data_IF_514772655851
#
_entry.id   IF_514772655851
#
_cell.length_a   1.000
_cell.length_b   1.000
_cell.length_c   1.000
_cell.angle_alpha   90.00
_cell.angle_beta   90.00
_cell.angle_gamma   90.00
#
_symmetry.space_group_name_H-M   'P 1'
#
loop_
_entity.id
_entity.type
_entity.pdbx_description
1 polymer ?
#
# COMPACT_ATOMS: atom_id res chain seq x y z
N UNK A 1 14.20 68.68 18.83
CA UNK A 1 12.91 67.88 18.17
C UNK A 1 12.90 66.67 17.94
N UNK A 2 11.47 66.35 18.93
CA UNK A 2 11.22 64.60 19.20
C UNK A 2 11.32 63.36 18.48
N UNK A 3 12.02 62.58 18.07
CA UNK A 3 11.37 61.43 17.26
C UNK A 3 10.84 60.61 18.49
N UNK A 4 9.74 60.29 18.58
CA UNK A 4 8.86 59.33 18.96
C UNK A 4 8.90 57.34 18.50
N UNK A 5 10.34 56.83 19.33
CA UNK A 5 10.10 55.50 19.23
C UNK A 5 9.03 54.66 19.63
N UNK A 6 7.92 54.06 18.61
CA UNK A 6 6.59 53.20 19.03
C UNK A 6 7.29 51.74 19.54
N UNK A 7 6.90 51.44 20.62
CA UNK A 7 7.02 50.09 21.08
C UNK A 7 5.97 49.06 20.45
N UNK A 8 6.85 47.96 19.89
CA UNK A 8 6.39 47.12 18.97
C UNK A 8 5.55 46.14 20.62
N UNK A 9 4.84 45.77 19.88
CA UNK A 9 4.16 44.58 20.87
C UNK A 9 4.91 43.35 20.57
N UNK A 10 4.87 42.10 21.31
CA UNK A 10 5.67 40.82 20.93
C UNK A 10 5.21 40.05 20.29
N UNK A 11 5.36 39.58 19.32
CA UNK A 11 5.35 38.53 19.00
C UNK A 11 5.22 37.22 19.46
N UNK A 12 3.77 36.61 20.07
CA UNK A 12 3.44 35.42 21.06
C UNK A 12 3.69 34.21 20.01
N UNK A 13 4.89 33.81 19.27
CA UNK A 13 5.06 32.91 18.42
C UNK A 13 6.01 31.47 19.68
N UNK A 14 5.53 30.69 19.70
CA UNK A 14 6.61 29.40 20.51
C UNK A 14 8.24 29.67 20.08
N UNK A 15 9.28 30.22 20.67
CA UNK A 15 10.73 30.17 20.52
C UNK A 15 10.88 28.74 20.01
N UNK A 16 11.33 28.77 18.64
CA UNK A 16 12.12 27.65 18.08
C UNK A 16 13.63 27.91 18.31
N UNK A 17 14.25 27.10 18.69
CA UNK A 17 15.41 26.91 18.53
C UNK A 17 16.40 26.34 17.56
N UNK A 18 17.03 27.26 16.66
CA UNK A 18 17.90 26.88 15.96
C UNK A 18 19.56 27.12 16.35
N UNK A 19 20.18 25.97 15.76
CA UNK A 19 21.64 26.54 15.88
C UNK A 19 22.16 27.54 14.91
N UNK A 20 23.03 28.11 15.47
CA UNK A 20 23.69 29.14 14.46
C UNK A 20 25.07 28.66 13.83
N UNK A 21 25.12 28.97 12.47
CA UNK A 21 25.97 28.27 11.42
C UNK A 21 27.75 28.30 12.41
N UNK A 22 28.02 29.35 12.99
CA UNK A 22 29.29 29.07 13.94
C UNK A 22 28.90 28.09 15.01
N UNK A 23 27.91 27.64 15.64
CA UNK A 23 27.90 26.57 16.49
C UNK A 23 27.64 25.26 15.72
N UNK A 24 27.52 25.07 14.34
CA UNK A 24 26.84 24.19 13.39
C UNK A 24 28.39 23.49 13.42
N UNK A 25 29.59 24.47 12.96
CA UNK A 25 30.81 23.99 12.46
C UNK A 25 31.58 24.11 13.83
N UNK A 26 31.59 24.45 15.32
CA UNK A 26 31.53 24.49 15.83
C UNK A 26 31.67 23.03 16.84
N UNK A 27 30.35 21.74 16.61
CA UNK A 27 30.06 20.64 16.64
C UNK A 27 30.88 19.77 15.69
N UNK A 28 30.22 20.27 14.67
CA UNK A 28 31.25 19.27 13.39
C UNK A 28 32.32 19.50 13.58
N UNK A 29 33.22 20.23 14.12
CA UNK A 29 35.33 20.59 14.31
C UNK A 29 35.51 19.48 15.56
N UNK A 30 34.67 19.33 16.32
CA UNK A 30 34.80 18.48 17.33
C UNK A 30 34.44 17.21 17.56
N UNK A 31 33.98 16.46 15.88
CA UNK A 31 33.94 15.56 15.80
C UNK A 31 34.89 15.16 15.48
N UNK A 32 36.00 14.43 15.88
CA UNK A 32 36.36 13.48 14.92
C UNK A 32 36.25 12.71 14.00
N UNK A 33 35.93 12.85 12.64
CA UNK A 33 35.49 12.10 11.43
C UNK A 33 36.51 11.30 11.03
N UNK A 34 36.78 10.02 11.63
CA UNK A 34 37.70 9.13 10.93
C UNK A 34 37.95 8.67 9.31
N UNK A 35 38.68 9.61 8.63
CA UNK A 35 38.44 9.36 7.12
C UNK A 35 38.70 8.22 6.55
N UNK A 36 38.66 7.08 7.35
CA UNK A 36 38.29 5.57 7.14
C UNK A 36 36.90 5.07 6.92
N UNK A 37 35.94 6.24 7.63
CA UNK A 37 34.39 5.72 7.39
C UNK A 37 33.64 5.93 5.83
N UNK A 38 34.40 6.87 5.11
CA UNK A 38 33.90 7.41 3.89
C UNK A 38 35.38 7.00 2.83
N UNK A 39 36.02 5.92 3.16
CA UNK A 39 36.55 5.37 2.12
C UNK A 39 36.10 4.82 0.98
N UNK A 40 36.45 5.91 -0.41
CA UNK A 40 35.59 5.74 -1.65
C UNK A 40 35.41 4.30 -2.07
N UNK A 41 34.42 3.35 -1.82
CA UNK A 41 33.83 2.56 -2.61
C UNK A 41 34.23 2.55 -4.12
N UNK A 42 34.48 1.22 -4.64
CA UNK A 42 35.20 1.32 -5.97
C UNK A 42 33.78 1.79 -6.65
N UNK A 43 34.35 3.12 -7.55
CA UNK A 43 32.80 3.45 -8.11
C UNK A 43 31.49 2.83 -9.22
N UNK A 44 32.25 1.66 -9.37
CA UNK A 44 31.28 0.00 -10.20
C UNK A 44 30.70 -0.45 -8.86
N UNK A 45 31.36 -0.38 -8.19
CA UNK A 45 29.84 -0.79 -7.37
C UNK A 45 28.69 -0.28 -7.02
N UNK A 46 28.85 0.86 -7.23
CA UNK A 46 27.37 1.62 -6.88
C UNK A 46 26.60 2.03 -7.69
N UNK A 47 27.16 1.73 -9.14
CA UNK A 47 26.96 1.60 -10.57
C UNK A 47 25.95 0.16 -10.56
N UNK A 48 26.46 -1.18 -10.15
CA UNK A 48 25.94 -2.22 -10.28
C UNK A 48 24.47 -2.31 -8.93
N UNK A 49 24.60 -1.90 -7.97
CA UNK A 49 23.91 -1.47 -7.24
C UNK A 49 22.75 -0.77 -7.47
N UNK A 50 23.32 0.35 -7.98
CA UNK A 50 21.87 0.92 -8.93
C UNK A 50 21.20 1.12 -10.34
N UNK A 51 21.87 -0.16 -10.11
CA UNK A 51 21.16 -1.01 -11.78
C UNK A 51 20.22 -1.88 -11.12
N UNK A 52 20.68 -2.87 -10.22
CA UNK A 52 19.99 -3.36 -9.50
C UNK A 52 18.61 -2.56 -8.88
N UNK A 53 18.87 -1.96 -8.45
CA UNK A 53 17.87 -1.02 -7.59
C UNK A 53 16.99 -0.51 -9.16
N UNK A 54 17.54 -0.01 -10.10
CA UNK A 54 15.96 0.26 -11.16
C UNK A 54 15.60 -1.06 -11.46
N UNK A 55 16.23 -1.75 -11.48
CA UNK A 55 15.81 -3.02 -12.31
C UNK A 55 14.80 -3.41 -11.22
N UNK A 56 14.84 -3.48 -9.86
CA UNK A 56 13.60 -4.58 -8.93
C UNK A 56 12.63 -3.08 -9.10
N UNK A 57 13.01 -1.91 -9.17
CA UNK A 57 11.95 -1.30 -9.19
C UNK A 57 10.92 -1.26 -10.60
N UNK A 58 11.37 -1.49 -11.77
CA UNK A 58 11.13 -1.73 -12.90
C UNK A 58 9.97 -3.13 -12.44
N UNK A 59 10.34 -4.33 -11.96
CA UNK A 59 9.97 -5.79 -11.76
C UNK A 59 8.61 -5.04 -10.54
N UNK A 60 8.86 -4.24 -9.65
CA UNK A 60 7.72 -3.86 -8.96
C UNK A 60 6.24 -3.16 -9.59
N UNK A 61 6.38 -2.39 -10.67
CA UNK A 61 5.92 -1.32 -11.34
C UNK A 61 5.23 -2.20 -12.24
N UNK A 62 5.82 -3.39 -13.19
CA UNK A 62 5.81 -4.03 -14.01
C UNK A 62 4.46 -5.11 -13.56
N UNK A 63 4.76 -6.19 -12.61
CA UNK A 63 3.62 -6.63 -11.46
C UNK A 63 2.79 -5.77 -11.02
N UNK A 64 2.96 -4.47 -10.81
CA UNK A 64 1.88 -4.06 -10.20
C UNK A 64 0.68 -3.37 -11.51
N UNK A 65 1.35 -2.84 -12.73
CA UNK A 65 0.27 -3.40 -13.81
C UNK A 65 -0.85 -3.93 -14.26
N UNK A 66 0.13 -5.50 -14.98
CA UNK A 66 -0.25 -6.23 -14.86
C UNK A 66 -1.63 -6.76 -13.78
N UNK A 67 -0.64 -6.73 -12.60
CA UNK A 67 -2.33 -7.43 -11.82
C UNK A 67 -3.37 -6.34 -11.39
N UNK A 68 -3.31 -5.00 -11.73
CA UNK A 68 -4.09 -4.04 -12.05
C UNK A 68 -4.85 -4.36 -13.20
N UNK A 69 -4.30 -4.35 -14.43
CA UNK A 69 -4.63 -4.97 -15.49
C UNK A 69 -6.38 -5.84 -15.42
N UNK A 70 -5.59 -7.03 -14.86
CA UNK A 70 -6.69 -8.21 -14.43
C UNK A 70 -7.49 -7.99 -13.64
N UNK A 71 -7.12 -7.09 -12.81
CA UNK A 71 -8.66 -6.71 -12.20
C UNK A 71 -9.49 -5.58 -12.32
N UNK A 72 -9.16 -4.83 -13.65
CA UNK A 72 -10.13 -4.09 -14.84
C UNK A 72 -10.59 -5.01 -15.44
N UNK A 73 -9.85 -6.05 -16.24
CA UNK A 73 -10.78 -7.07 -16.92
C UNK A 73 -11.66 -7.25 -16.45
N UNK A 74 -11.70 -8.26 -15.36
CA UNK A 74 -12.75 -8.50 -14.46
C UNK A 74 -13.57 -7.55 -13.79
N UNK A 75 -13.61 -6.44 -13.82
CA UNK A 75 -14.45 -5.55 -13.30
C UNK A 75 -14.41 -5.68 -11.61
N UNK A 76 -13.28 -6.03 -10.65
CA UNK A 76 -13.32 -6.30 -9.63
C UNK A 76 -12.36 -5.49 -8.98
N UNK A 77 -12.82 -4.87 -7.88
CA UNK A 77 -11.90 -3.87 -7.24
C UNK A 77 -11.40 -4.36 -5.84
N UNK A 78 -9.91 -4.33 -5.60
CA UNK A 78 -8.74 -4.40 -4.48
C UNK A 78 -9.57 -4.26 -3.05
N UNK A 79 -10.09 -4.96 -2.18
CA UNK A 79 -10.33 -4.61 -0.86
C UNK A 79 -9.74 -2.85 -0.52
N UNK A 80 -8.17 -2.97 -0.65
CA UNK A 80 -8.07 -1.35 -0.08
C UNK A 80 -8.47 -0.50 -1.04
N UNK A 81 -8.88 -0.60 -2.31
CA UNK A 81 -9.78 0.63 -2.86
C UNK A 81 -10.99 0.70 -2.84
N UNK A 82 -11.70 0.14 -1.72
CA UNK A 82 -13.18 -0.16 -1.92
C UNK A 82 -13.34 0.79 -0.98
N UNK A 83 -14.52 1.78 -1.89
CA UNK A 83 -14.99 2.93 -1.09
C UNK A 83 -15.94 2.33 -0.41
N UNK A 84 -15.93 2.46 0.83
CA UNK A 84 -17.26 1.94 2.07
C UNK A 84 -17.77 3.41 2.46
N UNK A 85 -18.00 3.93 1.74
CA UNK A 85 -19.09 5.56 2.37
C UNK A 85 -19.86 5.08 1.91
N UNK A 86 -20.85 5.19 3.17
CA UNK A 86 -22.43 5.69 3.05
C UNK A 86 -22.88 6.41 2.65
N UNK A 87 -23.81 6.74 1.87
CA UNK A 87 -24.87 8.22 2.32
C UNK A 87 -25.45 8.37 4.01
N UNK A 88 -25.28 10.06 4.12
CA UNK A 88 -25.69 10.42 4.89
C UNK A 88 -27.02 10.79 5.44
N UNK A 89 -27.61 11.00 4.42
CA UNK A 89 -28.75 11.41 3.90
C UNK A 89 -29.80 10.01 3.55
N UNK A 90 -31.12 9.66 3.83
CA UNK A 90 -31.93 8.55 3.34
C UNK A 90 -31.10 6.81 3.34
N UNK A 91 -30.57 6.63 4.49
CA UNK A 91 -29.18 5.50 4.74
C UNK A 91 -29.97 4.45 4.55
N UNK A 92 -31.78 4.16 5.25
CA UNK A 92 -32.27 3.22 5.11
C UNK A 92 -33.02 2.52 3.11
N UNK A 93 -32.84 3.71 2.94
CA UNK A 93 -33.10 3.33 1.20
C UNK A 93 -32.34 2.34 0.72
N UNK A 94 -32.85 1.25 -0.23
CA UNK A 94 -31.68 0.47 -0.68
C UNK A 94 -31.23 0.53 -1.70
N UNK A 95 -32.39 1.49 -2.54
CA UNK A 95 -32.17 1.71 -4.09
C UNK A 95 -30.74 3.24 -3.59
N UNK A 96 -31.42 3.94 -3.52
CA UNK A 96 -30.06 5.03 -2.88
C UNK A 96 -28.59 4.00 -2.66
N UNK A 97 -28.79 3.03 -1.46
CA UNK A 97 -27.27 2.35 -1.29
C UNK A 97 -26.82 1.56 -2.37
N UNK A 98 -27.46 1.31 -3.29
CA UNK A 98 -27.28 0.14 -4.16
C UNK A 98 -26.01 0.87 -5.28
N UNK A 99 -27.47 2.19 -5.87
CA UNK A 99 -27.08 3.47 -7.02
C UNK A 99 -25.32 4.00 -6.11
N UNK A 100 -25.43 4.30 -5.43
CA UNK A 100 -24.22 4.94 -4.38
C UNK A 100 -23.32 4.01 -4.32
N UNK A 101 -22.89 2.90 -4.05
CA UNK A 101 -22.15 1.87 -4.05
C UNK A 101 -21.76 1.91 -5.87
N UNK A 102 -22.35 1.47 -6.51
CA UNK A 102 -22.08 1.25 -8.05
C UNK A 102 -21.14 2.78 -8.48
N UNK A 103 -21.70 3.99 -8.15
CA UNK A 103 -21.66 5.27 -8.51
C UNK A 103 -19.74 5.25 -7.67
N UNK A 104 -19.33 4.88 -6.37
CA UNK A 104 -18.13 4.73 -6.27
C UNK A 104 -17.56 3.41 -6.63
N UNK A 105 -18.09 2.13 -7.27
CA UNK A 105 -17.30 1.30 -7.90
C UNK A 105 -16.78 1.67 -8.90
N UNK A 106 -17.53 2.48 -9.93
CA UNK A 106 -16.99 3.19 -11.06
C UNK A 106 -15.93 4.04 -10.60
N UNK A 107 -15.90 4.66 -9.65
CA UNK A 107 -14.53 6.08 -9.49
C UNK A 107 -13.24 5.04 -9.17
N UNK A 108 -13.82 3.85 -8.26
CA UNK A 108 -12.69 3.04 -8.05
C UNK A 108 -11.76 2.24 -9.37
N UNK A 109 -12.36 2.08 -10.08
CA UNK A 109 -12.11 1.14 -11.29
C UNK A 109 -11.83 2.35 -12.36
N UNK A 110 -11.92 3.62 -12.51
CA UNK A 110 -11.44 5.01 -12.96
C UNK A 110 -10.24 5.35 -12.32
N UNK A 111 -10.12 5.19 -11.11
CA UNK A 111 -8.87 5.39 -10.41
C UNK A 111 -7.57 4.27 -10.75
N UNK A 112 -7.96 3.08 -11.12
CA UNK A 112 -7.19 1.97 -11.28
C UNK A 112 -6.76 2.39 -12.82
N UNK A 113 -7.41 2.64 -13.81
CA UNK A 113 -7.07 2.68 -14.70
C UNK A 113 -6.38 4.02 -15.10
N UNK A 114 -6.22 5.16 -14.09
CA UNK A 114 -5.17 6.18 -14.14
C UNK A 114 -4.13 5.91 -13.67
N UNK A 115 -3.97 4.95 -12.40
CA UNK A 115 -2.74 4.95 -11.67
C UNK A 115 -2.67 3.90 -13.15
N UNK A 116 -2.63 2.78 -14.05
CA UNK A 116 -1.84 2.02 -14.98
C UNK A 116 -1.81 2.81 -16.17
N UNK A 117 -2.29 3.56 -16.26
CA UNK A 117 -1.90 4.86 -17.25
C UNK A 117 -0.49 5.71 -16.58
N UNK A 118 -0.64 6.19 -15.81
CA UNK A 118 0.35 6.42 -15.15
C UNK A 118 1.65 5.64 -14.86
N UNK A 119 1.47 4.40 -14.01
CA UNK A 119 2.54 3.52 -14.10
C UNK A 119 3.49 2.71 -15.68
N UNK A 120 2.45 3.14 -16.42
CA UNK A 120 2.88 2.91 -17.55
C UNK A 120 4.03 3.70 -18.63
N UNK A 121 3.66 4.77 -18.24
CA UNK A 121 4.70 6.35 -18.52
C UNK A 121 5.90 5.64 -17.67
N UNK A 122 5.48 5.53 -16.76
CA UNK A 122 7.03 5.41 -15.35
C UNK A 122 7.46 4.24 -15.52
N UNK A 123 6.95 3.20 -15.97
CA UNK A 123 7.61 2.04 -16.68
C UNK A 123 9.13 2.34 -17.82
N UNK A 124 7.87 2.97 -18.90
CA UNK A 124 9.44 3.69 -19.80
C UNK A 124 9.66 4.03 -19.80
N UNK A 125 10.08 5.26 -18.77
CA UNK A 125 11.47 5.59 -18.08
C UNK A 125 12.13 5.00 -17.37
N UNK A 126 11.79 4.39 -16.68
CA UNK A 126 12.60 3.15 -15.77
C UNK A 126 13.43 2.27 -16.93
N UNK A 127 12.65 1.62 -17.59
CA UNK A 127 13.64 1.12 -18.83
C UNK A 127 15.06 1.59 -19.86
N UNK A 128 14.40 3.00 -20.01
CA UNK A 128 15.19 4.03 -20.39
C UNK A 128 16.53 3.82 -19.55
N UNK A 129 16.16 4.46 -18.67
CA UNK A 129 17.25 4.44 -17.10
C UNK A 129 17.40 3.14 -17.08
N UNK A 130 17.66 1.60 -17.13
CA UNK A 130 18.01 0.49 -17.21
C UNK A 130 18.98 0.44 -18.51
N UNK A 131 18.73 0.81 -19.34
CA UNK A 131 19.63 0.59 -20.85
C UNK A 131 20.69 1.73 -20.55
N UNK A 132 19.95 2.89 -19.70
CA UNK A 132 21.63 4.29 -20.12
C UNK A 132 22.39 3.90 -18.79
N UNK A 133 22.48 2.67 -17.93
CA UNK A 133 23.10 2.22 -16.75
C UNK A 133 23.72 1.32 -17.38
N UNK A 134 22.72 0.44 -18.31
CA UNK A 134 23.67 -1.05 -18.64
C UNK A 134 24.93 -0.36 -19.81
N UNK A 135 24.68 0.70 -20.95
CA UNK A 135 25.67 1.17 -21.31
C UNK A 135 26.87 1.91 -20.16
N UNK A 136 26.57 2.95 -19.46
CA UNK A 136 27.45 3.46 -18.66
C UNK A 136 28.25 1.99 -17.97
N UNK A 137 28.05 1.06 -17.67
CA UNK A 137 28.23 0.07 -17.01
C UNK A 137 29.30 -0.75 -17.94
N UNK A 138 29.08 -1.21 -19.19
CA UNK A 138 29.54 -1.44 -20.64
C UNK A 138 30.85 -0.81 -20.75
N UNK A 139 30.57 0.53 -20.97
CA UNK A 139 31.88 1.56 -21.04
C UNK A 139 33.14 1.42 -19.61
N UNK A 140 32.41 1.56 -18.62
CA UNK A 140 33.44 1.90 -17.32
C UNK A 140 34.01 -0.33 -16.90
N UNK A 141 33.24 -1.47 -17.26
CA UNK A 141 33.50 -2.56 -16.51
C UNK A 141 34.02 -3.50 -17.68
N UNK A 142 33.26 -3.14 -18.83
CA UNK A 142 33.28 -3.34 -19.85
C UNK A 142 32.12 -5.34 -19.76
N UNK A 143 32.79 -5.83 -21.24
CA UNK A 143 31.43 -6.82 -21.70
C UNK A 143 31.16 -7.84 -20.38
N UNK A 144 32.19 -8.48 -20.18
CA UNK A 144 32.40 -9.51 -19.19
C UNK A 144 32.09 -9.36 -17.93
N UNK A 145 32.70 -8.57 -17.47
CA UNK A 145 32.00 -8.25 -15.93
C UNK A 145 30.86 -7.52 -16.09
N UNK A 146 29.90 -6.66 -16.86
CA UNK A 146 28.68 -6.96 -16.84
C UNK A 146 27.52 -8.15 -16.77
N UNK A 147 28.38 -8.95 -17.97
CA UNK A 147 27.55 -10.10 -18.04
C UNK A 147 27.60 -10.81 -16.62
N UNK A 148 28.58 -11.54 -15.94
CA UNK A 148 28.22 -11.79 -14.41
C UNK A 148 27.64 -10.94 -13.67
N UNK A 149 27.70 -9.68 -13.21
CA UNK A 149 26.62 -8.85 -13.06
C UNK A 149 25.06 -9.29 -12.81
N UNK A 150 25.01 -9.10 -14.60
CA UNK A 150 23.41 -9.19 -14.95
C UNK A 150 23.15 -11.03 -14.37
N UNK A 151 24.09 -11.99 -14.74
CA UNK A 151 23.75 -13.01 -14.12
C UNK A 151 22.93 -12.95 -12.81
N UNK A 152 24.02 -12.24 -11.84
CA UNK A 152 23.23 -12.56 -10.59
C UNK A 152 22.27 -11.78 -10.25
N UNK A 153 22.10 -10.62 -10.70
CA UNK A 153 20.76 -10.00 -10.77
C UNK A 153 19.64 -10.55 -11.32
N UNK A 154 19.32 -11.18 -12.47
CA UNK A 154 18.61 -11.85 -12.81
C UNK A 154 18.09 -13.02 -11.71
N UNK A 155 19.03 -13.62 -11.28
CA UNK A 155 18.46 -14.89 -9.90
C UNK A 155 18.12 -13.75 -8.91
N UNK A 156 18.47 -12.74 -8.22
CA UNK A 156 18.11 -12.32 -7.33
C UNK A 156 16.44 -11.30 -7.75
N UNK A 157 16.48 -10.72 -9.12
CA UNK A 157 15.28 -10.29 -9.77
C UNK A 157 13.66 -11.51 -9.76
N UNK A 158 14.23 -12.89 -10.37
CA UNK A 158 13.48 -13.56 -10.69
C UNK A 158 12.89 -13.86 -8.90
N UNK A 159 13.87 -14.34 -8.01
CA UNK A 159 13.33 -14.80 -6.89
C UNK A 159 12.44 -13.37 -5.99
N UNK A 160 12.69 -12.64 -6.29
CA UNK A 160 11.39 -10.90 -6.30
C UNK A 160 10.31 -11.36 -7.01
N UNK A 161 10.65 -11.40 -8.16
CA UNK A 161 9.25 -11.93 -8.97
C UNK A 161 8.53 -12.91 -8.57
N UNK A 162 8.53 -13.81 -8.13
CA UNK A 162 8.18 -14.85 -7.42
C UNK A 162 7.42 -14.70 -6.59
N UNK A 163 8.16 -13.76 -5.15
CA UNK A 163 7.37 -14.03 -4.41
C UNK A 163 6.26 -12.62 -4.26
N UNK A 164 6.24 -11.38 -5.33
CA UNK A 164 5.27 -10.69 -5.56
C UNK A 164 4.57 -10.95 -6.00
N UNK A 165 4.79 -12.12 -7.47
CA UNK A 165 3.41 -12.76 -7.89
C UNK A 165 2.48 -13.75 -6.75
N UNK A 166 3.21 -14.68 -5.90
CA UNK A 166 2.46 -15.57 -4.84
C UNK A 166 1.90 -14.27 -4.00
N UNK A 167 2.00 -13.00 -3.92
CA UNK A 167 1.26 -12.70 -2.68
C UNK A 167 0.30 -11.59 -3.19
N UNK A 168 0.47 -11.65 -4.61
CA UNK A 168 -0.44 -11.02 -5.44
C UNK A 168 -1.76 -11.55 -5.94
N UNK A 169 -1.10 -13.16 -5.84
CA UNK A 169 -2.50 -14.07 -6.07
C UNK A 169 -3.09 -14.18 -5.27
N UNK A 170 -2.11 -14.27 -3.97
CA UNK A 170 -2.86 -14.72 -2.77
C UNK A 170 -4.02 -13.72 -2.54
N UNK A 171 -3.79 -12.76 -2.84
CA UNK A 171 -4.99 -11.34 -2.43
C UNK A 171 -5.45 -11.19 -3.82
N UNK A 172 -5.60 -11.53 -4.60
CA UNK A 172 -6.28 -11.97 -6.15
C UNK A 172 -7.07 -12.91 -5.95
N UNK A 173 -6.83 -13.87 -5.32
CA UNK A 173 -7.98 -15.38 -5.06
C UNK A 173 -8.66 -14.50 -3.97
N UNK A 174 -8.47 -13.95 -3.02
CA UNK A 174 -8.82 -13.55 -1.99
C UNK A 174 -10.15 -12.55 -2.09
N UNK A 175 -9.85 -11.66 -3.04
CA UNK A 175 -10.58 -10.28 -3.27
C UNK A 175 -11.68 -11.23 -3.97
N UNK A 176 -11.11 -12.23 -5.34
CA UNK A 176 -12.10 -13.24 -6.30
C UNK A 176 -12.87 -13.72 -4.73
N UNK A 177 -12.67 -14.43 -3.98
CA UNK A 177 -13.75 -15.19 -2.76
C UNK A 177 -14.64 -13.91 -2.57
N UNK A 178 -14.62 -13.07 -1.99
CA UNK A 178 -15.74 -11.77 -1.82
C UNK A 178 -16.46 -11.22 -2.92
N UNK A 179 -16.61 -11.86 -3.91
CA UNK A 179 -17.06 -11.89 -5.49
C UNK A 179 -17.87 -12.69 -5.11
N UNK A 180 -17.13 -13.81 -5.15
CA UNK A 180 -18.17 -14.99 -5.20
C UNK A 180 -19.31 -15.55 -4.11
N UNK A 181 -19.24 -14.56 -2.78
CA UNK A 181 -19.85 -15.03 -1.54
C UNK A 181 -20.61 -13.72 -1.50
N UNK A 182 -20.44 -13.01 -2.24
CA UNK A 182 -21.30 -11.69 -2.20
C UNK A 182 -21.17 -10.75 -0.82
N UNK A 183 -20.17 -11.21 -0.39
CA UNK A 183 -19.35 -10.28 0.72
C UNK A 183 -18.19 -9.17 0.53
N UNK A 184 -18.60 -8.40 -0.82
CA UNK A 184 -17.35 -7.55 -1.02
C UNK A 184 -17.68 -5.91 -0.21
N UNK A 185 -18.87 -6.10 0.33
CA UNK A 185 -19.13 -4.28 1.47
C UNK A 185 -18.86 -5.22 2.54
N UNK A 186 -19.09 -6.27 3.02
CA UNK A 186 -19.64 -6.95 4.67
C UNK A 186 -18.36 -7.29 5.04
N UNK A 187 -17.07 -7.50 4.13
CA UNK A 187 -15.39 -8.36 5.05
C UNK A 187 -14.91 -7.85 6.21
N UNK A 188 -15.63 -6.57 6.17
CA UNK A 188 -14.95 -5.27 7.50
C UNK A 188 -15.77 -5.92 8.58
N UNK A 189 -17.04 -6.05 8.51
CA UNK A 189 -18.21 -6.32 9.87
C UNK A 189 -17.64 -7.93 10.20
N UNK A 190 -17.50 -8.51 9.18
CA UNK A 190 -17.30 -10.39 9.33
C UNK A 190 -16.15 -10.29 10.28
N UNK A 191 -14.81 -9.70 9.46
CA UNK A 191 -13.39 -9.89 10.11
C UNK A 191 -13.48 -8.87 11.73
N UNK A 192 -14.04 -8.03 11.78
CA UNK A 192 -14.50 -8.15 13.50
C UNK A 192 -15.28 -8.98 14.06
N UNK A 193 -16.42 -9.62 13.57
CA UNK A 193 -17.39 -10.45 14.57
C UNK A 193 -16.05 -11.60 14.28
N UNK A 194 -15.13 -12.39 13.57
CA UNK A 194 -14.60 -13.29 13.67
C UNK A 194 -13.41 -13.02 15.22
N UNK A 195 -12.95 -12.15 14.68
CA UNK A 195 -11.79 -11.58 16.14
C UNK A 195 -12.85 -11.46 17.63
N UNK A 196 -13.71 -10.75 17.53
CA UNK A 196 -14.56 -10.81 18.58
C UNK A 196 -14.92 -12.54 18.84
N UNK A 197 -15.29 -13.63 18.30
CA UNK A 197 -15.22 -14.77 18.67
C UNK A 197 -13.90 -15.34 19.13
N UNK A 198 -13.06 -15.35 18.01
CA UNK A 198 -11.87 -16.00 18.43
C UNK A 198 -11.28 -15.12 20.19
N UNK A 199 -11.57 -13.33 20.21
CA UNK A 199 -10.89 -13.10 21.84
C UNK A 199 -12.16 -13.71 22.91
N UNK A 200 -13.06 -14.36 22.75
CA UNK A 200 -14.18 -14.93 23.85
C UNK A 200 -13.97 -16.35 23.87
N UNK A 201 -13.42 -16.69 23.09
CA UNK A 201 -13.01 -18.39 23.35
C UNK A 201 -11.75 -18.58 23.85
N UNK A 202 -10.57 -17.46 24.17
CA UNK A 202 -9.68 -17.65 24.13
C UNK A 202 -9.17 -17.25 25.60
N UNK A 203 -10.47 -16.50 26.43
CA UNK A 203 -10.44 -15.80 27.56
C UNK A 203 -9.41 -14.88 27.64
N UNK A 204 -8.54 -14.70 27.10
CA UNK A 204 -7.53 -13.38 27.67
C UNK A 204 -8.02 -12.39 27.10
N UNK A 205 -8.22 -11.13 27.98
CA UNK A 205 -8.52 -9.99 28.38
C UNK A 205 -7.76 -9.16 27.21
N UNK A 206 -7.72 -8.56 25.89
CA UNK A 206 -7.79 -8.02 24.95
C UNK A 206 -6.82 -7.11 25.28
N UNK A 207 -5.28 -7.68 24.99
CA UNK A 207 -4.61 -6.76 25.93
C UNK A 207 -4.21 -5.71 25.35
N UNK A 208 -4.64 -4.67 25.78
CA UNK A 208 -4.32 -3.28 25.65
C UNK A 208 -2.96 -2.39 25.54
N UNK A 209 -2.22 -3.73 25.53
CA UNK A 209 -0.66 -3.05 25.35
C UNK A 209 -0.23 -4.22 24.29
N UNK A 210 -0.87 -3.52 22.78
CA UNK A 210 -0.52 -3.70 21.61
C UNK A 210 0.63 -2.53 21.32
N UNK A 211 1.79 -2.89 22.35
CA UNK A 211 2.95 -1.96 21.80
C UNK A 211 3.27 -1.91 20.22
N UNK A 212 3.23 -0.67 19.57
CA UNK A 212 3.65 -0.51 18.23
C UNK A 212 4.78 -1.56 17.57
N UNK A 213 4.41 -2.82 17.10
CA UNK A 213 5.40 -3.28 16.23
C UNK A 213 6.40 -2.38 15.32
N UNK A 214 7.61 -2.05 16.12
CA UNK A 214 8.32 -1.14 15.18
C UNK A 214 8.97 -2.24 14.09
N UNK A 215 8.21 -1.73 12.97
CA UNK A 215 9.57 -2.44 11.62
C UNK A 215 10.79 -2.71 12.10
N UNK A 216 11.28 -4.03 12.72
CA UNK A 216 12.51 -4.67 12.52
C UNK A 216 12.48 -5.03 11.47
N UNK A 217 12.78 -3.90 9.97
CA UNK A 217 13.36 -4.51 9.22
C UNK A 217 14.72 -5.15 9.83
N UNK A 218 14.56 -6.40 9.68
CA UNK A 218 16.36 -7.45 9.65
C UNK A 218 16.98 -7.07 9.18
N UNK A 219 18.22 -6.02 9.39
CA UNK A 219 19.34 -5.86 8.74
C UNK A 219 20.11 -7.38 8.76
N UNK A 220 20.10 -7.93 7.28
CA UNK A 220 20.94 -8.95 7.47
C UNK A 220 22.23 -8.47 7.87
N UNK A 221 23.30 -8.44 8.90
CA UNK A 221 24.07 -8.38 9.55
C UNK A 221 24.91 -9.56 9.06
N UNK A 222 26.06 -9.86 8.56
CA UNK A 222 27.24 -11.06 8.09
C UNK A 222 27.89 -11.09 9.12
N UNK A 223 27.81 -11.65 10.43
CA UNK A 223 29.30 -12.25 10.91
C UNK A 223 28.40 -13.91 11.71
N UNK A 224 29.72 -15.08 11.04
CA UNK A 224 29.11 -16.01 10.95
C UNK A 224 29.39 -16.93 12.39
N UNK A 225 28.92 -17.62 13.11
CA UNK A 225 29.28 -18.52 14.16
C UNK A 225 28.44 -19.65 14.43
N UNK A 226 28.77 -20.71 14.00
CA UNK A 226 27.88 -21.99 14.01
C UNK A 226 28.53 -22.19 15.59
N UNK A 227 27.27 -23.28 16.63
CA UNK A 227 27.10 -24.30 16.90
C UNK A 227 25.54 -24.94 16.85
N UNK A 228 25.85 -26.05 16.18
CA UNK A 228 26.19 -27.70 16.15
C UNK A 228 24.92 -28.06 17.48
N UNK A 229 23.57 -29.18 17.32
CA UNK A 229 23.73 -30.29 18.09
C UNK A 229 22.55 -29.49 18.56
N UNK A 230 21.26 -30.87 17.92
CA UNK A 230 20.35 -31.25 18.62
C UNK A 230 19.63 -32.06 17.81
N UNK A 231 19.50 -33.54 18.01
CA UNK A 231 18.76 -34.65 17.12
C UNK A 231 16.99 -34.20 17.75
N UNK A 232 15.90 -34.29 17.60
CA UNK A 232 15.02 -35.19 17.29
C UNK A 232 13.85 -34.98 16.55
N UNK A 233 13.72 -37.15 16.17
CA UNK A 233 12.21 -37.09 16.47
C UNK A 233 11.50 -37.15 14.74
N UNK A 234 11.37 -37.96 14.24
CA UNK A 234 10.58 -38.72 12.91
C UNK A 234 9.40 -39.17 13.90
N UNK A 235 8.19 -39.03 13.47
CA UNK A 235 7.36 -39.71 13.20
C UNK A 235 6.41 -39.18 11.77
N UNK A 236 6.16 -40.65 10.50
CA UNK A 236 5.24 -40.43 10.14
C UNK A 236 3.80 -40.87 10.06
N UNK A 237 3.01 -40.87 9.32
CA UNK A 237 2.80 -42.57 9.01
C UNK A 237 2.39 -42.42 7.22
N UNK A 238 2.94 -43.79 6.79
CA UNK A 238 2.36 -44.26 5.66
C UNK A 238 0.85 -44.03 5.46
N UNK A 239 0.39 -43.89 4.10
CA UNK A 239 -0.60 -44.45 3.29
C UNK A 239 -0.26 -45.26 1.93
N UNK A 240 -0.39 -46.06 2.04
CA UNK A 240 -0.47 -46.93 0.40
C UNK A 240 -1.60 -46.97 -0.05
N UNK A 241 -2.07 -46.74 -1.42
CA UNK A 241 -2.95 -47.63 -2.02
C UNK A 241 -3.33 -46.92 -3.66
N UNK A 242 -2.32 -47.84 -4.85
CA UNK A 242 -2.87 -47.83 -5.61
C UNK A 242 -3.82 -48.14 -6.32
N UNK A 243 -4.85 -47.94 -7.11
CA UNK A 243 -5.43 -48.19 -8.51
C UNK A 243 -5.70 -47.14 -9.63
N UNK A 244 -5.04 -48.30 -10.78
CA UNK A 244 -5.15 -47.89 -12.12
C UNK A 244 -6.86 -48.16 -12.32
N UNK A 245 -7.43 -47.86 -13.51
CA UNK A 245 -7.89 -47.44 -14.73
C UNK A 245 -8.76 -47.11 -14.98
N UNK A 246 -9.09 -46.18 -16.17
CA UNK A 246 -9.17 -46.58 -17.74
C UNK A 246 -10.47 -45.39 -18.13
N UNK A 247 -9.89 -44.91 -19.66
CA UNK A 247 -11.40 -44.87 -20.20
C UNK A 247 -12.75 -43.78 -19.72
N UNK A 248 -12.86 -42.78 -20.48
CA UNK A 248 -13.57 -42.88 -21.78
C UNK A 248 -14.00 -41.08 -21.98
N UNK A 249 -14.02 -41.56 -23.57
CA UNK A 249 -13.85 -40.28 -24.26
C UNK A 249 -15.25 -39.98 -24.48
N UNK A 250 -15.55 -38.20 -24.72
CA UNK A 250 -16.75 -38.35 -25.52
C UNK A 250 -17.48 -36.63 -25.83
N UNK A 251 -17.09 -36.11 -26.66
CA UNK A 251 -17.65 -35.17 -27.58
C UNK A 251 -17.90 -33.41 -27.30
N UNK A 252 -17.04 -32.82 -28.49
CA UNK A 252 -17.66 -32.16 -28.70
C UNK A 252 -19.36 -31.45 -28.33
N UNK A 253 -18.94 -30.06 -28.26
CA UNK A 253 -19.78 -28.98 -29.05
C UNK A 253 -19.77 -27.76 -29.44
N UNK A 254 -19.28 -26.72 -29.99
CA UNK A 254 -19.18 -25.44 -30.22
C UNK A 254 -20.12 -25.32 -30.19
N UNK A 255 -20.65 -24.02 -30.19
CA UNK A 255 -21.27 -22.54 -30.35
C UNK A 255 -21.18 -21.30 -30.02
N UNK A 256 -20.79 -21.01 -31.29
CA UNK A 256 -20.71 -19.52 -31.79
C UNK A 256 -22.05 -18.51 -31.95
N UNK A 257 -22.29 -17.35 -31.32
CA UNK A 257 -23.16 -16.56 -31.81
C UNK A 257 -22.62 -15.39 -31.43
N UNK A 258 -21.66 -13.89 -31.73
CA UNK A 258 -22.37 -12.87 -33.05
C UNK A 258 -23.94 -12.70 -31.86
N UNK A 259 -24.17 -11.06 -31.74
CA UNK A 259 -23.57 -9.78 -32.79
C UNK A 259 -24.30 -8.68 -31.87
N UNK A 260 -24.14 -7.51 -31.90
CA UNK A 260 -24.70 -6.46 -32.32
C UNK A 260 -25.74 -5.78 -31.38
N UNK A 261 -25.83 -4.41 -30.81
CA UNK A 261 -27.01 -3.64 -30.89
C UNK A 261 -26.43 -2.74 -29.65
N UNK A 262 -25.45 -1.25 -29.89
CA UNK A 262 -25.50 -0.17 -30.35
C UNK A 262 -27.15 0.54 -30.24
N UNK A 263 -26.97 1.21 -29.24
CA UNK A 263 -28.09 2.61 -29.04
C UNK A 263 -27.62 3.68 -28.42
N UNK A 264 -26.92 4.49 -29.34
CA UNK A 264 -26.83 6.12 -28.81
C UNK A 264 -27.94 6.70 -28.97
N UNK A 265 -28.05 7.29 -27.60
CA UNK A 265 -29.26 8.02 -27.17
C UNK A 265 -28.79 9.55 -26.21
N UNK A 266 -28.21 10.30 -26.97
CA UNK A 266 -28.07 11.52 -27.00
C UNK A 266 -29.39 12.41 -27.75
N UNK A 267 -30.79 12.70 -27.33
CA UNK A 267 -30.65 14.08 -27.99
C UNK A 267 -31.36 14.98 -26.68
N UNK A 268 -31.61 16.04 -26.85
CA UNK A 268 -31.91 17.01 -25.48
C UNK A 268 -33.34 17.81 -25.72
N UNK A 269 -33.29 19.08 -24.62
CA UNK A 269 -34.29 19.85 -24.41
C UNK A 269 -35.55 19.02 -23.68
N UNK A 270 -35.98 20.20 -22.75
CA UNK A 270 -36.31 21.20 -22.94
C UNK A 270 -37.05 21.16 -21.24
N UNK A 271 -36.13 23.19 -20.92
CA UNK A 271 -36.57 24.12 -20.37
C UNK A 271 -38.11 24.11 -19.58
N UNK A 272 -38.05 24.62 -18.47
CA UNK A 272 -38.62 25.85 -17.54
C UNK A 272 -38.19 26.21 -16.19
N UNK A 273 -38.15 27.79 -15.90
CA UNK A 273 -38.22 28.17 -14.88
C UNK A 273 -39.32 27.71 -13.85
N UNK A 274 -38.37 27.44 -12.28
CA UNK A 274 -39.42 28.23 -11.51
C UNK A 274 -38.50 28.15 -9.72
N UNK A 275 -38.75 29.34 -9.27
CA UNK A 275 -38.49 30.14 -8.61
C UNK A 275 -38.32 29.91 -6.60
N UNK A 276 -37.57 30.60 -6.70
CA UNK A 276 -37.36 30.80 -4.77
C UNK A 276 -36.57 29.87 -3.99
N UNK A 277 -35.44 30.08 -3.31
CA UNK A 277 -35.20 29.65 -2.53
C UNK A 277 -34.29 30.22 -1.45
N UNK A 278 -34.85 30.68 -0.65
CA UNK A 278 -33.74 31.43 0.50
C UNK A 278 -32.35 31.00 0.94
N UNK A 279 -31.35 32.01 1.05
CA UNK A 279 -30.51 31.92 2.26
C UNK A 279 -30.93 31.53 3.25
N UNK A 280 -30.25 30.50 3.97
CA UNK A 280 -30.05 30.24 5.20
C UNK A 280 -28.75 30.28 6.01
N UNK A 281 -28.08 31.35 5.90
CA UNK A 281 -26.58 31.60 6.75
C UNK A 281 -27.06 31.16 8.07
N UNK A 282 -26.04 29.72 8.28
CA UNK A 282 -25.92 28.45 9.38
C UNK A 282 -24.40 29.43 10.14
N UNK A 283 -24.66 30.56 10.78
CA UNK A 283 -23.19 30.90 12.17
C UNK A 283 -23.00 29.99 12.92
N UNK A 284 -22.00 29.19 13.08
CA UNK A 284 -21.42 27.76 13.50
C UNK A 284 -20.67 28.47 15.00
N UNK A 285 -21.66 28.84 16.25
CA UNK A 285 -21.05 29.20 17.88
C UNK A 285 -20.21 28.00 18.07
N UNK A 286 -18.85 28.30 18.07
CA UNK A 286 -17.81 26.93 18.83
C UNK A 286 -17.95 27.21 20.05
N UNK A 287 -18.59 26.34 20.31
CA UNK A 287 -19.01 26.18 22.20
C UNK A 287 -17.71 25.71 22.62
N UNK A 288 -16.98 26.67 23.54
CA UNK A 288 -16.27 26.82 24.60
C UNK A 288 -16.75 25.32 25.40
N UNK A 289 -15.47 24.29 25.93
CA UNK A 289 -15.19 23.35 26.51
C UNK A 289 -14.98 23.90 27.95
N UNK A 290 -16.20 23.99 28.70
CA UNK A 290 -15.84 23.90 29.96
C UNK A 290 -15.42 23.20 30.79
N UNK A 291 -14.63 23.46 31.61
CA UNK A 291 -13.57 22.20 32.55
C UNK A 291 -14.70 22.01 33.43
N UNK A 292 -14.73 20.30 33.42
CA UNK A 292 -15.63 19.53 34.76
C UNK A 292 -14.38 20.12 35.88
N UNK A 293 -15.06 19.89 37.33
CA UNK A 293 -14.86 20.08 38.06
C UNK A 293 -14.39 18.37 38.64
N UNK A 294 -12.90 18.23 39.57
CA UNK A 294 -12.93 17.20 39.38
C UNK A 294 -13.79 17.00 41.27
N UNK A 295 -14.51 15.42 40.67
CA UNK A 295 -15.15 14.93 42.01
C UNK A 295 -14.01 14.21 43.48
N UNK A 296 -14.17 15.15 44.21
CA UNK A 296 -13.29 14.64 45.58
C UNK A 296 -13.81 13.42 46.27
N UNK A 297 -13.35 12.11 46.21
CA UNK A 297 -14.29 11.08 47.08
C UNK A 297 -13.54 11.30 48.39
N UNK A 298 -14.61 11.71 49.30
CA UNK A 298 -14.06 11.60 51.23
C UNK A 298 -14.53 10.19 51.16
N UNK A 299 -13.16 9.64 52.02
CA UNK A 299 -13.07 8.19 52.95
C UNK A 299 -13.88 8.70 54.25
N UNK A 300 -15.07 8.07 54.22
CA UNK A 300 -15.81 7.45 55.38
C UNK A 300 -14.97 6.52 55.82
N UNK A 301 -14.03 6.49 57.16
CA UNK A 301 -13.53 5.46 57.97
C UNK A 301 -14.32 4.88 58.79
N UNK A 302 -14.93 3.93 59.01
CA UNK A 302 -15.54 2.80 60.08
C UNK A 302 -14.47 2.71 61.22
#
# INVERSE_FOLDING_TARGET
>A
MSEGTSPGVPNTGAATFAYNDVEINRILAEINTDPMLFEDKPLHTNLAKDLLYVQRKETHITLHVSTLAEYIKLRRIPRGLRLDIRPNLCANDKVLQQKWFEICNKCSIDLMVLTVERLTIKLQETRLAIDELKTKALEELGSQKLTEILVEHNHTLSKLRESIKERKRAKFERDASDYRENRVYSWKEERKWQRSQENQQTGLPASTYRQPRGNQRTTVDLSGRFPEGTLRRQQGPTYTAATSSEDSATSMQASSSSLASSVSFLDPRTATQDSDRKQHHNKGSRGVRGRYPKRTRKQTRF
#
